data_IF_181302172276
#
_entry.id   IF_181302172276
#
_cell.length_a   1.000
_cell.length_b   1.000
_cell.length_c   1.000
_cell.angle_alpha   90.00
_cell.angle_beta   90.00
_cell.angle_gamma   90.00
#
_symmetry.space_group_name_H-M   'P 1'
#
loop_
_entity.id
_entity.type
_entity.pdbx_description
1 polymer ?
#
# COMPACT_ATOMS: atom_id res chain seq x y z
N UNK A 1 35.85 14.98 -49.96
CA UNK A 1 35.28 13.72 -49.58
C UNK A 1 35.33 14.93 -48.50
N UNK A 2 33.48 14.99 -47.29
CA UNK A 2 33.03 15.36 -46.87
C UNK A 2 33.41 14.55 -45.64
N UNK A 3 33.78 14.79 -44.49
CA UNK A 3 33.80 13.92 -43.10
C UNK A 3 32.94 14.55 -42.31
N UNK A 4 31.99 13.75 -42.36
CA UNK A 4 30.84 13.94 -41.06
C UNK A 4 31.24 13.49 -39.79
N UNK A 5 31.59 14.73 -38.86
CA UNK A 5 31.61 14.27 -37.30
C UNK A 5 30.51 14.05 -36.91
N UNK A 6 30.39 12.80 -36.55
CA UNK A 6 29.42 12.21 -35.42
C UNK A 6 29.34 12.64 -34.13
N UNK A 7 29.00 13.93 -33.60
CA UNK A 7 28.95 14.22 -32.09
C UNK A 7 28.01 12.97 -31.47
N UNK A 8 29.03 12.63 -30.49
CA UNK A 8 27.97 11.44 -30.01
C UNK A 8 27.23 11.94 -28.38
N UNK A 9 26.23 12.64 -28.37
CA UNK A 9 25.45 12.98 -27.13
C UNK A 9 25.18 11.71 -26.52
N UNK A 10 26.36 11.89 -25.54
CA UNK A 10 26.25 10.90 -24.12
C UNK A 10 25.17 11.59 -23.55
N UNK A 11 24.04 11.39 -23.69
CA UNK A 11 22.74 11.46 -22.84
C UNK A 11 23.31 11.04 -21.63
N UNK A 12 23.72 11.78 -20.47
CA UNK A 12 24.19 11.15 -19.02
C UNK A 12 22.08 10.89 -18.24
N UNK A 13 21.74 9.82 -18.36
CA UNK A 13 21.07 9.39 -17.77
C UNK A 13 21.56 9.62 -16.18
N UNK A 14 20.59 10.34 -15.03
CA UNK A 14 21.20 10.10 -13.54
C UNK A 14 20.38 8.83 -13.27
N UNK A 15 21.77 8.09 -12.42
CA UNK A 15 21.40 6.09 -11.95
C UNK A 15 20.05 6.69 -11.53
N UNK A 16 19.17 6.07 -11.95
CA UNK A 16 17.74 6.09 -10.90
C UNK A 16 18.29 5.25 -9.70
N UNK A 17 18.59 6.01 -9.18
CA UNK A 17 18.78 5.71 -7.87
C UNK A 17 17.69 5.24 -6.46
N UNK A 18 18.02 4.53 -5.83
CA UNK A 18 16.73 3.70 -4.87
C UNK A 18 15.88 4.43 -4.41
N UNK A 19 14.85 4.03 -4.48
CA UNK A 19 13.47 4.63 -3.61
C UNK A 19 14.11 4.80 -2.17
N UNK A 20 14.29 4.00 -1.38
CA UNK A 20 14.54 3.98 -0.23
C UNK A 20 15.80 4.90 0.31
N UNK A 21 16.99 4.50 -0.98
CA UNK A 21 18.22 5.30 -0.60
C UNK A 21 18.10 7.13 -0.42
N UNK A 22 17.39 7.52 -1.49
CA UNK A 22 17.07 8.82 -1.25
C UNK A 22 16.81 9.74 0.00
N UNK A 23 16.64 8.58 1.11
CA UNK A 23 16.92 8.61 2.56
C UNK A 23 17.90 8.06 3.19
N UNK A 24 18.16 7.27 2.87
CA UNK A 24 19.69 6.55 3.24
C UNK A 24 20.44 7.63 4.59
N UNK A 25 19.96 8.49 4.39
CA UNK A 25 20.84 9.90 5.84
C UNK A 25 19.91 10.09 7.10
N UNK A 26 18.63 9.42 7.03
CA UNK A 26 17.18 9.66 7.44
C UNK A 26 17.45 8.48 8.89
N UNK A 27 17.40 8.46 10.21
CA UNK A 27 17.36 7.33 11.21
C UNK A 27 15.88 7.68 11.55
N UNK A 28 15.29 6.44 11.15
CA UNK A 28 13.49 5.85 11.34
C UNK A 28 13.50 5.67 12.69
N UNK A 29 14.34 5.55 13.52
CA UNK A 29 14.30 5.18 15.40
C UNK A 29 13.19 5.60 15.90
N UNK A 30 13.29 7.18 15.44
CA UNK A 30 11.92 8.24 16.32
C UNK A 30 10.45 7.60 15.97
N UNK A 31 10.41 7.44 14.24
CA UNK A 31 9.43 7.39 13.94
C UNK A 31 8.54 5.82 14.09
N UNK A 32 9.46 4.93 14.47
CA UNK A 32 9.55 3.36 14.47
C UNK A 32 9.10 3.70 16.33
N UNK A 33 9.72 3.92 17.11
CA UNK A 33 8.96 4.38 18.40
C UNK A 33 8.12 5.04 18.57
N UNK A 34 7.78 5.95 17.66
CA UNK A 34 6.34 6.57 17.91
C UNK A 34 5.14 5.96 17.66
N UNK A 35 5.26 4.86 16.42
CA UNK A 35 4.40 3.82 16.25
C UNK A 35 4.12 2.86 16.98
N UNK A 36 5.60 2.32 17.74
CA UNK A 36 5.08 1.39 18.70
C UNK A 36 4.44 1.86 20.32
N UNK A 37 4.84 3.59 20.34
CA UNK A 37 4.30 3.82 21.87
C UNK A 37 2.42 3.89 21.69
N UNK A 38 2.51 4.40 20.39
CA UNK A 38 0.83 4.24 20.11
C UNK A 38 0.30 2.90 19.41
N UNK A 39 0.80 1.59 19.78
CA UNK A 39 0.39 0.11 19.45
C UNK A 39 -1.13 -0.02 19.99
N UNK A 40 -2.06 -0.15 19.63
CA UNK A 40 -3.12 -0.74 19.86
C UNK A 40 -4.06 0.59 20.02
N UNK A 41 -3.45 1.86 19.24
CA UNK A 41 -4.59 2.76 19.05
C UNK A 41 -6.13 2.81 18.70
N UNK A 42 -6.76 3.02 19.01
CA UNK A 42 -8.46 2.88 18.44
C UNK A 42 -8.61 4.02 17.11
N UNK A 43 -9.03 3.28 15.97
CA UNK A 43 -9.37 3.82 14.83
C UNK A 43 -10.50 4.89 14.58
N UNK A 44 -11.14 5.08 15.31
CA UNK A 44 -12.13 6.12 15.84
C UNK A 44 -12.22 7.42 15.77
N UNK A 45 -11.16 8.13 16.09
CA UNK A 45 -10.50 9.21 15.92
C UNK A 45 -9.01 9.29 14.90
N UNK A 46 -9.47 9.45 13.73
CA UNK A 46 -8.19 9.19 12.92
C UNK A 46 -7.05 10.16 12.50
N UNK A 47 -8.26 11.79 12.84
CA UNK A 47 -6.79 12.73 12.61
C UNK A 47 -6.25 12.82 14.25
N UNK A 48 -6.79 12.50 15.41
CA UNK A 48 -5.70 12.69 16.29
C UNK A 48 -5.16 11.44 16.54
N UNK A 49 -5.11 10.04 16.02
CA UNK A 49 -4.29 8.89 15.73
C UNK A 49 -3.00 9.80 14.49
N UNK A 50 -3.30 10.46 13.62
CA UNK A 50 -2.60 10.78 12.75
C UNK A 50 -1.68 11.96 12.86
N UNK A 51 -2.29 12.98 14.17
CA UNK A 51 -1.81 13.58 14.77
C UNK A 51 -0.31 12.88 15.61
N UNK A 52 -0.70 11.97 16.48
CA UNK A 52 0.16 11.48 17.54
C UNK A 52 1.16 10.92 16.93
N UNK A 53 0.69 9.93 15.44
CA UNK A 53 2.06 9.34 15.29
C UNK A 53 3.22 10.28 14.04
N UNK A 54 2.68 11.36 14.12
CA UNK A 54 3.34 12.60 13.16
C UNK A 54 4.17 13.89 14.28
N UNK A 55 3.38 14.42 15.06
CA UNK A 55 4.05 16.13 15.39
C UNK A 55 5.26 16.16 15.92
N UNK A 56 6.09 15.02 16.72
CA UNK A 56 7.25 15.18 16.83
C UNK A 56 8.29 14.86 15.95
N UNK A 57 8.12 14.42 14.26
CA UNK A 57 8.74 14.37 13.43
C UNK A 57 8.87 15.04 12.28
N UNK A 58 10.15 15.61 11.57
CA UNK A 58 10.35 17.00 11.57
C UNK A 58 9.95 16.80 9.76
N UNK A 59 10.04 15.57 9.20
CA UNK A 59 10.74 15.38 7.83
C UNK A 59 9.47 14.51 7.24
N UNK A 60 8.94 14.80 6.29
CA UNK A 60 7.79 14.12 5.34
C UNK A 60 7.89 12.36 5.52
N UNK A 61 9.23 11.97 5.34
CA UNK A 61 9.79 10.40 5.11
C UNK A 61 9.32 9.99 6.69
N UNK A 62 9.87 10.62 7.81
CA UNK A 62 10.04 10.63 9.23
C UNK A 62 8.27 10.03 9.40
N UNK A 63 7.31 11.20 8.72
CA UNK A 63 5.91 11.04 9.19
C UNK A 63 5.65 9.92 8.37
N UNK A 64 5.50 9.51 7.19
CA UNK A 64 4.51 8.52 6.89
C UNK A 64 5.48 7.37 7.07
N UNK A 65 6.95 7.07 7.44
CA UNK A 65 7.24 5.81 8.68
C UNK A 65 6.72 5.53 9.42
N UNK A 66 6.27 6.56 10.37
CA UNK A 66 5.20 6.33 11.78
C UNK A 66 4.23 5.38 11.28
N UNK A 67 3.31 6.22 10.24
CA UNK A 67 1.96 5.78 9.86
C UNK A 67 2.37 4.23 9.23
N UNK A 68 3.29 4.59 8.41
CA UNK A 68 3.54 3.01 7.83
C UNK A 68 3.64 2.44 8.56
N UNK A 69 4.67 2.39 9.36
CA UNK A 69 5.00 1.15 10.47
C UNK A 69 3.48 0.68 11.73
N UNK A 70 2.91 1.96 11.99
CA UNK A 70 2.11 1.70 13.25
C UNK A 70 0.99 0.85 12.52
N UNK A 71 0.54 1.06 11.02
CA UNK A 71 -0.66 0.34 10.29
C UNK A 71 0.00 -1.80 10.22
N UNK A 72 1.31 -1.57 9.74
CA UNK A 72 1.69 -2.90 9.64
C UNK A 72 1.98 -3.78 10.62
N UNK A 73 2.15 -2.98 12.12
CA UNK A 73 2.06 -3.76 13.32
C UNK A 73 0.65 -3.87 14.18
N UNK A 74 -0.63 -3.31 13.59
CA UNK A 74 -1.96 -2.93 14.19
C UNK A 74 -2.85 -3.80 13.45
N UNK A 75 -2.63 -3.68 12.28
CA UNK A 75 -4.02 -3.90 11.15
C UNK A 75 -3.44 -5.28 10.74
N UNK A 76 -4.27 -6.44 11.14
CA UNK A 76 -4.46 -7.83 10.31
C UNK A 76 -5.10 -8.35 8.98
N UNK A 77 -4.78 -9.04 8.08
CA UNK A 77 -4.92 -9.30 6.91
C UNK A 77 -5.86 -10.32 7.26
N UNK A 78 -7.52 -10.01 6.65
CA UNK A 78 -8.72 -11.28 6.97
C UNK A 78 -8.60 -12.26 5.61
N UNK A 79 -8.43 -13.32 6.28
CA UNK A 79 -8.75 -14.27 5.06
C UNK A 79 -9.95 -14.65 4.39
N UNK A 80 -10.41 -14.28 5.76
CA UNK A 80 -12.16 -14.64 5.09
C UNK A 80 -12.78 -13.63 4.62
N UNK A 81 -12.01 -12.31 4.62
CA UNK A 81 -12.63 -11.29 3.71
C UNK A 81 -12.36 -11.35 1.95
N UNK A 82 -10.91 -11.90 2.16
CA UNK A 82 -10.40 -12.05 0.78
C UNK A 82 -10.74 -12.84 0.04
N UNK A 83 -11.28 -14.33 0.62
CA UNK A 83 -11.87 -15.53 0.27
C UNK A 83 -13.44 -15.30 -0.10
N UNK A 84 -13.73 -14.30 0.41
CA UNK A 84 -15.43 -13.91 0.65
C UNK A 84 -15.83 -12.80 -1.12
N UNK A 85 -15.03 -12.17 -1.07
CA UNK A 85 -14.32 -11.19 -1.84
C UNK A 85 -14.37 -11.92 -3.04
N UNK A 86 -13.43 -12.82 -2.97
CA UNK A 86 -12.50 -13.33 -4.62
C UNK A 86 -13.73 -13.96 -5.02
N UNK A 87 -14.33 -14.97 -4.34
CA UNK A 87 -15.60 -16.03 -4.93
C UNK A 87 -17.05 -14.90 -5.11
N UNK A 88 -17.31 -13.75 -4.61
CA UNK A 88 -18.39 -12.86 -5.18
C UNK A 88 -18.18 -12.30 -5.92
N UNK A 89 -16.74 -11.30 -6.74
CA UNK A 89 -16.33 -11.32 -7.95
C UNK A 89 -16.17 -11.68 -9.15
N UNK A 90 -16.08 -13.34 -8.64
CA UNK A 90 -16.14 -14.10 -9.80
C UNK A 90 -17.80 -14.65 -10.21
N UNK A 91 -18.60 -14.88 -8.91
CA UNK A 91 -19.62 -14.83 -8.65
C UNK A 91 -20.86 -14.10 -9.63
N UNK A 92 -20.58 -12.92 -9.60
CA UNK A 92 -21.59 -11.51 -9.98
C UNK A 92 -20.61 -10.88 -11.53
N UNK A 93 -19.22 -11.47 -11.80
CA UNK A 93 -18.72 -11.37 -13.03
C UNK A 93 -19.48 -10.48 -14.24
N UNK A 94 -20.45 -11.38 -14.61
CA UNK A 94 -21.29 -11.27 -15.85
C UNK A 94 -22.57 -10.95 -15.58
N UNK A 95 -22.81 -9.93 -14.26
CA UNK A 95 -23.87 -9.21 -13.97
C UNK A 95 -24.21 -7.82 -13.07
N UNK A 96 -22.98 -6.72 -13.93
CA UNK A 96 -22.42 -5.58 -13.34
C UNK A 96 -24.15 -4.99 -12.70
N UNK A 97 -24.71 -5.13 -12.55
CA UNK A 97 -25.43 -4.00 -11.21
C UNK A 97 -25.53 -5.04 -10.16
N UNK A 98 -25.41 -6.51 -9.82
CA UNK A 98 -25.17 -7.41 -8.85
C UNK A 98 -23.60 -7.01 -8.42
N UNK A 99 -22.77 -6.77 -9.14
CA UNK A 99 -21.25 -6.76 -9.23
C UNK A 99 -21.30 -5.30 -8.36
N UNK A 100 -21.83 -4.16 -8.29
CA UNK A 100 -22.08 -2.84 -8.29
C UNK A 100 -22.18 -2.92 -6.68
N UNK A 101 -23.86 -3.62 -6.67
CA UNK A 101 -24.31 -4.09 -5.01
C UNK A 101 -23.16 -4.60 -4.25
N UNK A 102 -22.99 -5.23 -4.78
CA UNK A 102 -22.00 -6.32 -3.50
C UNK A 102 -20.90 -5.16 -3.17
N UNK A 103 -20.32 -4.81 -4.36
CA UNK A 103 -18.95 -3.93 -3.94
C UNK A 103 -19.30 -2.55 -2.98
N UNK A 104 -20.48 -2.28 -3.00
CA UNK A 104 -20.78 -0.86 -2.31
C UNK A 104 -20.90 -1.58 -1.13
N UNK A 105 -21.63 -2.82 -0.51
CA UNK A 105 -22.44 -3.80 0.27
C UNK A 105 -21.09 -4.47 1.22
N UNK A 106 -19.74 -4.68 0.47
CA UNK A 106 -18.70 -5.20 1.08
C UNK A 106 -17.85 -4.13 1.28
N UNK A 107 -17.77 -2.97 0.83
CA UNK A 107 -17.05 -1.86 0.97
C UNK A 107 -17.22 -1.54 2.97
N UNK A 108 -18.36 -1.46 2.83
CA UNK A 108 -18.98 -0.96 4.28
C UNK A 108 -18.41 -2.08 5.15
N UNK A 109 -19.00 -3.55 5.28
CA UNK A 109 -18.15 -4.55 5.99
C UNK A 109 -16.86 -4.43 6.51
N UNK A 110 -16.07 -4.40 4.95
CA UNK A 110 -14.30 -3.93 5.38
C UNK A 110 -14.43 -3.00 6.15
N UNK A 111 -15.16 -1.70 5.76
CA UNK A 111 -14.57 -0.53 6.63
C UNK A 111 -15.34 -0.77 7.98
N UNK A 112 -16.22 -1.50 8.41
CA UNK A 112 -17.00 -1.94 9.75
C UNK A 112 -15.97 -2.91 10.11
N UNK A 113 -15.48 -3.63 9.48
CA UNK A 113 -14.31 -4.54 10.78
C UNK A 113 -12.95 -4.02 10.67
N UNK A 114 -12.34 -3.46 9.96
CA UNK A 114 -11.31 -2.44 10.05
C UNK A 114 -11.59 -1.99 11.02
N UNK A 115 -12.18 -1.27 11.33
CA UNK A 115 -12.37 0.04 12.21
C UNK A 115 -12.57 -0.79 13.57
N UNK A 116 -13.39 -1.66 13.96
CA UNK A 116 -13.75 -2.18 14.86
C UNK A 116 -12.54 -3.15 15.13
N UNK A 117 -12.22 -3.88 14.50
CA UNK A 117 -11.05 -4.89 14.79
C UNK A 117 -10.21 -5.14 14.55
N UNK A 118 -9.52 -4.37 13.55
CA UNK A 118 -8.34 -3.91 13.27
C UNK A 118 -8.37 -5.32 12.01
N UNK A 119 -9.30 -6.28 11.46
CA UNK A 119 -9.10 -6.68 10.37
C UNK A 119 -9.31 -6.39 9.15
N UNK A 120 -8.75 -6.44 7.67
CA UNK A 120 -9.24 -5.87 6.50
C UNK A 120 -8.69 -6.92 5.61
N UNK A 121 -9.07 -6.58 4.15
CA UNK A 121 -7.95 -7.10 3.50
C UNK A 121 -7.51 -5.79 2.90
N UNK A 122 -6.27 -5.85 1.32
CA UNK A 122 -5.57 -5.09 0.58
C UNK A 122 -6.10 -3.47 0.26
N UNK A 123 -7.35 -3.42 0.14
CA UNK A 123 -8.29 -2.12 -0.06
C UNK A 123 -8.00 -1.27 0.96
N UNK A 124 -8.58 -2.34 2.31
CA UNK A 124 -8.75 -1.55 3.74
C UNK A 124 -7.50 -0.59 4.16
N UNK A 125 -6.18 -1.61 3.83
CA UNK A 125 -4.68 -0.79 4.51
C UNK A 125 -4.69 0.11 3.50
N UNK A 126 -4.91 0.49 2.02
CA UNK A 126 -4.77 1.16 1.15
C UNK A 126 -5.20 2.51 1.44
N UNK A 127 -6.44 2.20 2.14
CA UNK A 127 -7.27 2.52 2.35
C UNK A 127 -7.00 3.84 3.53
N UNK A 128 -6.43 3.14 4.80
CA UNK A 128 -5.89 3.00 6.05
C UNK A 128 -4.72 3.91 5.76
N UNK A 129 -3.46 3.60 5.07
CA UNK A 129 -2.59 4.76 4.31
C UNK A 129 -3.19 5.70 4.20
N UNK A 130 -3.63 6.41 3.13
CA UNK A 130 -3.94 7.09 2.34
C UNK A 130 -4.29 7.84 3.30
N UNK A 131 -5.72 7.25 4.32
CA UNK A 131 -5.89 8.40 5.09
C UNK A 131 -5.51 8.76 6.07
N UNK A 132 -4.49 8.14 6.72
CA UNK A 132 -3.58 8.72 7.97
C UNK A 132 -2.20 9.93 7.26
N UNK A 133 -2.17 9.65 6.14
CA UNK A 133 -1.33 10.30 5.48
C UNK A 133 -1.70 11.57 5.10
N UNK A 134 -2.86 11.72 4.36
CA UNK A 134 -3.67 13.07 4.35
C UNK A 134 -3.58 14.06 5.39
N UNK A 135 -4.47 13.27 6.55
CA UNK A 135 -4.58 13.64 7.83
C UNK A 135 -2.71 14.16 8.50
N UNK A 136 -2.21 14.16 7.84
CA UNK A 136 -1.04 14.65 7.72
C UNK A 136 -0.12 15.27 7.02
N UNK A 137 -0.61 15.63 6.27
CA UNK A 137 -0.61 16.95 5.09
C UNK A 137 0.50 16.09 3.98
N UNK A 138 0.45 14.85 3.85
CA UNK A 138 1.13 14.20 2.88
C UNK A 138 0.29 13.52 1.87
N UNK A 139 0.67 14.14 0.24
CA UNK A 139 -0.45 13.28 -0.88
C UNK A 139 0.14 12.21 -0.80
N UNK A 140 -1.23 11.00 -1.03
CA UNK A 140 -1.13 9.77 -0.98
C UNK A 140 -2.29 9.14 -1.78
N UNK A 141 -2.32 8.37 -2.55
CA UNK A 141 -2.94 7.34 -3.93
C UNK A 141 -2.94 6.19 -3.39
N UNK A 142 -4.18 5.60 -3.85
CA UNK A 142 -4.28 4.36 -3.39
C UNK A 142 -4.52 4.10 -5.28
N UNK A 143 -3.42 2.94 -5.31
CA UNK A 143 -3.29 2.56 -6.69
C UNK A 143 -4.09 0.93 -6.86
N UNK A 144 -4.91 0.60 -7.78
CA UNK A 144 -5.57 -0.80 -7.84
C UNK A 144 -4.84 -1.36 -9.11
N UNK A 145 -4.53 -2.80 -8.94
CA UNK A 145 -3.82 -3.57 -9.89
C UNK A 145 -3.44 -4.74 -9.47
N UNK A 146 -2.36 -5.71 -9.94
CA UNK A 146 -2.63 -7.15 -9.94
C UNK A 146 -0.98 -7.49 -9.25
N UNK A 147 -1.78 -8.01 -7.98
CA UNK A 147 -0.48 -8.62 -7.06
C UNK A 147 -0.02 -9.93 -7.82
N UNK A 148 1.08 -10.67 -7.75
CA UNK A 148 1.28 -11.94 -8.24
C UNK A 148 1.71 -12.53 -7.10
N UNK A 149 1.98 -12.29 -5.78
CA UNK A 149 2.33 -13.25 -4.93
C UNK A 149 2.11 -14.75 -4.90
N UNK A 150 0.94 -15.31 -5.84
CA UNK A 150 0.37 -15.94 -5.49
C UNK A 150 -0.25 -16.62 -7.08
N UNK A 151 0.66 -17.08 -7.95
CA UNK A 151 0.64 -16.96 -9.63
C UNK A 151 -0.19 -18.32 -10.18
N UNK A 152 -0.26 -19.35 -8.87
CA UNK A 152 -1.74 -20.40 -9.12
C UNK A 152 -2.42 -20.02 -8.83
N UNK A 153 -3.05 -19.57 -7.76
CA UNK A 153 -4.62 -18.78 -7.14
C UNK A 153 -5.22 -17.70 -8.42
N UNK A 154 -4.33 -17.04 -8.71
CA UNK A 154 -4.79 -16.10 -9.70
C UNK A 154 -4.38 -16.08 -11.28
N UNK A 155 -4.65 -17.60 -12.02
CA UNK A 155 -4.03 -18.11 -12.81
C UNK A 155 -5.08 -16.92 -14.55
N UNK A 156 -5.90 -16.02 -13.80
CA UNK A 156 -6.91 -15.52 -14.76
C UNK A 156 -6.96 -14.32 -14.09
N UNK A 157 -5.98 -13.33 -14.57
CA UNK A 157 -6.43 -11.85 -14.11
C UNK A 157 -7.45 -10.90 -14.77
N UNK A 158 -8.65 -11.30 -14.58
CA UNK A 158 -9.55 -10.80 -15.46
C UNK A 158 -9.99 -9.56 -14.89
N UNK A 159 -9.74 -9.21 -13.80
CA UNK A 159 -9.59 -7.39 -12.78
C UNK A 159 -8.52 -7.40 -11.87
N UNK A 160 -8.66 -6.56 -11.59
CA UNK A 160 -7.38 -5.50 -10.60
C UNK A 160 -7.64 -6.75 -9.18
N UNK A 161 -7.02 -7.12 -8.43
CA UNK A 161 -6.72 -7.73 -7.39
C UNK A 161 -5.99 -7.88 -5.92
N UNK A 162 -5.55 -6.28 -6.03
CA UNK A 162 -4.54 -6.04 -4.84
C UNK A 162 -4.88 -4.66 -5.14
N UNK A 163 -4.50 -3.94 -4.26
CA UNK A 163 -4.55 -2.17 -3.61
C UNK A 163 -3.38 -1.89 -3.00
N UNK A 164 -2.77 -1.25 -3.11
CA UNK A 164 -1.45 -0.10 -2.90
C UNK A 164 -1.21 1.07 -3.09
N UNK A 165 -0.13 1.74 -2.19
CA UNK A 165 -0.16 3.22 -2.32
C UNK A 165 0.82 4.00 -2.95
N UNK A 166 1.13 4.99 -3.44
CA UNK A 166 1.93 5.96 -3.68
C UNK A 166 2.22 6.96 -2.51
N UNK A 167 3.09 7.82 -2.66
CA UNK A 167 3.15 8.57 -1.31
C UNK A 167 4.10 9.85 -2.28
N UNK A 168 3.81 11.28 -2.26
CA UNK A 168 4.45 12.10 -2.35
C UNK A 168 5.94 12.66 -1.21
N UNK A 169 6.87 12.66 -1.49
CA UNK A 169 7.85 12.74 -0.39
C UNK A 169 9.11 13.94 -1.24
N UNK A 170 8.88 15.11 -0.51
CA UNK A 170 9.88 15.90 -1.10
C UNK A 170 9.73 16.31 -2.43
N UNK A 171 8.65 16.28 -3.28
CA UNK A 171 8.54 16.46 -4.30
C UNK A 171 8.22 14.95 -5.40
N UNK A 172 8.28 13.96 -4.92
CA UNK A 172 9.09 12.56 -5.51
C UNK A 172 7.88 12.05 -5.34
N UNK A 173 7.23 10.77 -6.09
CA UNK A 173 6.37 9.54 -5.84
C UNK A 173 7.02 8.75 -5.51
N UNK A 174 6.70 7.97 -4.65
CA UNK A 174 6.78 6.65 -4.18
C UNK A 174 6.34 5.76 -3.79
N UNK A 175 6.35 4.60 -3.80
CA UNK A 175 5.54 3.56 -4.07
C UNK A 175 5.98 2.35 -2.59
N UNK A 176 4.54 1.94 -2.05
CA UNK A 176 4.14 1.21 -0.97
C UNK A 176 3.34 -0.27 -0.92
N UNK A 177 3.84 -1.00 -0.07
CA UNK A 177 2.37 -2.00 0.14
C UNK A 177 2.32 -2.44 1.47
N UNK A 178 1.82 -2.27 2.42
CA UNK A 178 0.92 -1.67 3.93
C UNK A 178 0.69 -3.79 4.26
N UNK A 179 0.17 -4.04 2.76
CA UNK A 179 -0.67 -5.31 2.98
C UNK A 179 0.67 -6.49 2.99
N UNK A 180 1.07 -6.98 2.55
CA UNK A 180 2.52 -7.63 2.32
C UNK A 180 3.78 -7.43 3.22
N UNK A 181 3.92 -6.04 3.54
CA UNK A 181 4.63 -5.73 4.81
C UNK A 181 4.22 -6.32 6.08
N UNK A 182 3.26 -6.38 5.97
CA UNK A 182 2.51 -6.73 7.66
C UNK A 182 2.77 -8.28 7.90
N UNK A 183 2.59 -9.27 6.88
CA UNK A 183 2.60 -10.95 7.32
C UNK A 183 2.30 -11.53 6.32
N UNK A 184 1.77 -12.68 6.49
CA UNK A 184 1.06 -13.53 5.82
C UNK A 184 0.10 -14.36 6.81
N UNK A 185 -0.89 -15.05 6.11
CA UNK A 185 -2.15 -16.21 6.35
C UNK A 185 -0.94 -17.33 6.29
N UNK A 186 -1.34 -17.82 7.43
CA UNK A 186 -0.52 -19.27 7.47
C UNK A 186 -1.92 -20.29 7.18
N UNK A 187 -1.32 -22.05 7.15
CA UNK A 187 -2.19 -22.82 6.53
C UNK A 187 -3.43 -22.63 7.11
N UNK A 188 -3.90 -22.52 8.62
CA UNK A 188 -4.74 -22.51 9.39
C UNK A 188 -5.75 -21.58 9.24
N UNK A 189 -5.33 -20.83 8.66
CA UNK A 189 -6.36 -19.56 8.37
C UNK A 189 -5.96 -18.23 8.94
N UNK A 190 -5.08 -18.15 9.80
CA UNK A 190 -4.62 -16.99 11.27
C UNK A 190 -3.54 -16.19 10.23
N UNK A 191 -3.88 -14.97 10.74
CA UNK A 191 -2.73 -14.22 10.04
C UNK A 191 -1.45 -14.04 11.22
N UNK A 192 0.09 -14.11 10.38
CA UNK A 192 0.97 -13.99 11.42
C UNK A 192 1.44 -12.82 10.36
N UNK A 193 2.18 -11.47 11.89
CA UNK A 193 2.57 -10.52 12.08
C UNK A 193 4.07 -11.46 11.60
N UNK A 194 4.66 -10.62 10.53
CA UNK A 194 6.05 -11.07 9.88
C UNK A 194 6.41 -9.89 9.05
N UNK A 195 7.17 -8.55 9.67
CA UNK A 195 7.54 -7.23 9.04
C UNK A 195 8.07 -7.04 8.09
N UNK A 196 7.58 -7.14 6.92
CA UNK A 196 9.06 -7.11 5.51
C UNK A 196 9.12 -5.40 5.05
N UNK A 197 10.16 -4.66 5.72
CA UNK A 197 10.29 -3.40 5.25
C UNK A 197 10.64 -3.12 4.16
N UNK A 198 11.05 -4.42 3.10
CA UNK A 198 11.45 -3.69 1.57
C UNK A 198 10.19 -3.35 1.02
N UNK A 199 8.84 -3.32 1.43
CA UNK A 199 7.98 -3.32 0.40
C UNK A 199 7.53 -1.11 1.25
N UNK A 200 8.33 -0.86 1.92
CA UNK A 200 7.90 0.64 2.54
C UNK A 200 9.21 0.98 1.39
N UNK A 201 8.29 2.29 0.72
CA UNK A 201 9.42 2.89 -0.42
C UNK A 201 10.41 1.84 -1.49
N UNK A 202 9.56 0.75 -1.62
CA UNK A 202 10.47 -0.33 -2.64
C UNK A 202 10.40 0.67 -4.20
N UNK A 203 12.26 0.13 -4.75
CA UNK A 203 12.51 0.06 -6.05
C UNK A 203 11.09 0.09 -6.74
N UNK A 204 10.74 1.17 -8.15
CA UNK A 204 9.37 0.86 -8.89
C UNK A 204 10.00 -0.71 -9.83
N UNK A 205 11.12 -0.86 -10.21
CA UNK A 205 11.66 -1.57 -11.09
C UNK A 205 11.33 -3.04 -10.43
N UNK A 206 11.51 -3.58 -9.36
CA UNK A 206 11.46 -4.34 -7.94
C UNK A 206 10.02 -4.29 -7.65
N UNK A 207 9.35 -3.08 -7.62
CA UNK A 207 7.72 -3.44 -7.12
C UNK A 207 7.08 -4.02 -8.34
N UNK A 208 7.35 -3.55 -9.52
CA UNK A 208 6.76 -3.74 -10.80
C UNK A 208 6.94 -5.26 -11.12
N UNK A 209 8.04 -6.26 -10.74
CA UNK A 209 8.00 -7.22 -11.15
C UNK A 209 6.99 -8.46 -10.36
N UNK A 210 6.11 -7.79 -9.00
CA UNK A 210 4.79 -7.98 -8.33
C UNK A 210 3.80 -8.11 -8.47
N UNK A 211 4.01 -6.22 -9.02
CA UNK A 211 2.53 -5.25 -8.47
C UNK A 211 2.34 -4.88 -10.22
N UNK A 212 1.34 -5.34 -10.74
CA UNK A 212 1.21 -4.70 -12.11
C UNK A 212 -0.08 -3.87 -11.92
N UNK A 213 0.21 -2.56 -12.53
CA UNK A 213 -1.07 -1.71 -12.68
C UNK A 213 -1.90 -2.09 -13.38
N UNK A 214 -3.24 -2.02 -12.89
CA UNK A 214 -4.71 -2.05 -13.49
C UNK A 214 -4.91 -1.00 -14.33
N UNK A 215 -5.65 -1.28 -15.75
CA UNK A 215 -6.19 -0.31 -16.56
C UNK A 215 -6.83 1.01 -15.74
N UNK A 216 -6.79 2.38 -16.14
CA UNK A 216 -6.90 3.51 -15.15
C UNK A 216 -8.63 3.48 -15.41
N UNK A 217 -9.55 2.88 -14.68
CA UNK A 217 -10.99 3.14 -14.71
C UNK A 217 -11.96 1.92 -14.52
N UNK A 218 -11.18 1.79 -13.09
CA UNK A 218 -11.92 0.60 -12.35
C UNK A 218 -11.72 1.23 -10.60
N UNK A 219 -12.85 2.31 -10.65
CA UNK A 219 -13.07 3.26 -9.42
C UNK A 219 -13.72 2.16 -8.25
N UNK A 220 -13.79 2.23 -6.97
CA UNK A 220 -14.02 1.48 -6.16
C UNK A 220 -15.22 1.89 -4.74
#
# INVERSE_FOLDING_TARGET
MRVILFVMCCIFMPPLTAQQSDFKNIDFTQADQIAQRHQGAALYNIPLLAHNLTFQLDTEVEKFRAIYYWVTHNIENDANLVDKNEYRQKKYKATPERLAQWNKTFKREVFNKLRAEKKTLCTGYAFLIQTLAQQSGLDCNIINGYGLANKSRFKNLDAPNHSWNTVKLNGKWYVCDATWSSGYTDETGIFVYDYDDRYFLMEVEEFGKSHLVGEMGVEW
#
